data_IF_965089843530
#
_entry.id   IF_965089843530
#
_cell.length_a   1.000
_cell.length_b   1.000
_cell.length_c   1.000
_cell.angle_alpha   90.00
_cell.angle_beta   90.00
_cell.angle_gamma   90.00
#
_symmetry.space_group_name_H-M   'P 1'
#
loop_
_entity.id
_entity.type
_entity.pdbx_description
1 polymer ?
#
# COMPACT_ATOMS: atom_id res chain seq x y z
N UNK A 1 6.65 -22.48 9.78
CA UNK A 1 6.20 -21.58 8.90
C UNK A 1 6.14 -20.03 9.55
N UNK A 2 7.16 -19.12 9.66
CA UNK A 2 7.20 -18.47 10.34
C UNK A 2 6.42 -17.50 10.01
N UNK A 3 5.17 -17.13 10.67
CA UNK A 3 3.71 -15.88 10.56
C UNK A 3 4.40 -14.37 10.81
N UNK A 4 4.62 -14.11 9.32
CA UNK A 4 5.16 -12.36 9.20
C UNK A 4 3.84 -11.40 10.20
N UNK A 5 3.99 -11.49 11.40
CA UNK A 5 2.82 -10.89 11.89
C UNK A 5 2.63 -9.44 11.46
N UNK A 6 3.91 -9.27 11.58
CA UNK A 6 3.88 -7.65 10.95
C UNK A 6 3.34 -7.18 9.21
N UNK A 7 3.38 -7.78 8.54
CA UNK A 7 3.33 -7.92 7.53
C UNK A 7 1.33 -8.63 7.69
N UNK A 8 1.21 -9.47 8.57
CA UNK A 8 -0.25 -9.28 8.65
C UNK A 8 -1.07 -8.18 9.12
N UNK A 9 -0.63 -7.39 10.34
CA UNK A 9 -0.61 -6.19 10.74
C UNK A 9 -0.90 -4.72 9.82
N UNK A 10 0.18 -5.02 8.96
CA UNK A 10 0.03 -4.31 7.71
C UNK A 10 -1.26 -4.15 6.88
N UNK A 11 -1.52 -5.99 6.95
CA UNK A 11 -2.51 -5.96 5.61
C UNK A 11 -4.04 -5.61 6.19
N UNK A 12 -4.24 -5.63 7.38
CA UNK A 12 -5.06 -5.77 8.52
C UNK A 12 -5.60 -4.05 8.32
N UNK A 13 -4.56 -3.11 8.43
CA UNK A 13 -4.93 -1.79 8.14
C UNK A 13 -5.24 -1.71 7.08
N UNK A 14 -3.93 -1.82 5.64
CA UNK A 14 -4.42 -1.90 4.50
C UNK A 14 -6.12 -2.00 4.28
N UNK A 15 -6.44 -2.80 5.07
CA UNK A 15 -7.83 -3.42 4.89
C UNK A 15 -9.44 -2.59 5.32
N UNK A 16 -9.23 -2.17 6.27
CA UNK A 16 -9.26 -1.18 7.32
C UNK A 16 -9.54 0.05 6.86
N UNK A 17 -8.46 0.34 6.35
CA UNK A 17 -8.24 2.03 5.80
C UNK A 17 -7.61 2.56 5.00
N UNK A 18 -7.99 3.69 3.72
CA UNK A 18 -7.05 3.84 2.94
C UNK A 18 -6.03 4.28 2.95
N UNK A 19 -4.93 3.99 1.67
CA UNK A 19 -3.34 4.17 1.97
C UNK A 19 -3.03 5.41 1.76
N UNK A 20 -1.59 6.19 2.65
CA UNK A 20 -2.05 7.55 2.08
C UNK A 20 -1.11 7.53 0.89
N UNK A 21 -1.51 8.63 0.57
CA UNK A 21 -1.46 8.98 -0.92
C UNK A 21 0.13 8.81 -1.38
N UNK A 22 0.88 9.22 -0.42
CA UNK A 22 2.71 8.87 -0.38
C UNK A 22 2.89 7.25 -0.32
N UNK A 23 2.28 6.72 0.38
CA UNK A 23 2.31 5.21 0.27
C UNK A 23 2.09 4.36 -0.73
N UNK A 24 0.67 4.86 -1.60
CA UNK A 24 0.22 4.25 -2.05
C UNK A 24 1.21 4.27 -4.02
N UNK A 25 1.55 5.96 -3.83
CA UNK A 25 2.77 6.13 -5.16
C UNK A 25 3.87 5.12 -4.82
N UNK A 26 4.43 4.91 -3.65
CA UNK A 26 5.55 4.16 -3.84
C UNK A 26 5.36 2.48 -3.57
N UNK A 27 4.16 2.47 -3.19
CA UNK A 27 4.02 0.49 -3.76
C UNK A 27 3.32 1.06 -5.24
N UNK A 28 2.92 1.99 -5.82
CA UNK A 28 2.79 1.58 -7.55
C UNK A 28 4.20 1.61 -8.04
N UNK A 29 5.09 2.47 -7.86
CA UNK A 29 6.48 2.95 -8.64
C UNK A 29 7.12 1.19 -8.30
N UNK A 30 7.26 0.88 -6.76
CA UNK A 30 7.82 -0.59 -6.57
C UNK A 30 7.10 -2.17 -7.47
N UNK A 31 5.43 -1.76 -7.65
CA UNK A 31 4.93 -2.55 -8.30
C UNK A 31 5.24 -2.47 -10.23
N UNK A 32 5.60 -1.39 -10.26
CA UNK A 32 6.05 -1.11 -11.49
C UNK A 32 7.58 -1.11 -12.11
N UNK A 33 7.89 -1.06 -11.17
CA UNK A 33 9.53 -1.41 -11.40
C UNK A 33 10.17 -3.22 -11.30
N UNK A 34 8.89 -3.96 -11.20
CA UNK A 34 9.05 -5.01 -11.14
C UNK A 34 9.65 -6.13 -10.08
N UNK A 35 9.45 -5.24 -8.25
CA UNK A 35 9.94 -5.92 -7.62
C UNK A 35 9.36 -6.72 -7.12
N UNK A 36 10.20 -8.08 -6.24
CA UNK A 36 9.56 -9.35 -5.49
C UNK A 36 8.62 -9.10 -4.59
N UNK A 37 7.75 -10.40 -4.29
CA UNK A 37 7.10 -9.78 -3.39
C UNK A 37 7.81 -9.96 -1.45
N UNK A 38 9.09 -10.02 -1.77
CA UNK A 38 9.61 -9.81 -0.71
C UNK A 38 10.05 -8.21 -0.55
N UNK A 39 10.78 -8.03 -1.09
CA UNK A 39 11.06 -6.29 -1.33
C UNK A 39 9.96 -5.51 -1.18
N UNK A 40 8.69 -5.94 -1.93
CA UNK A 40 7.03 -5.18 -1.63
C UNK A 40 6.99 -5.24 -0.45
N UNK A 41 6.91 -6.49 0.38
CA UNK A 41 6.31 -6.97 2.04
C UNK A 41 7.20 -6.11 3.05
N UNK A 42 8.69 -5.58 2.51
CA UNK A 42 9.40 -4.91 3.60
C UNK A 42 9.35 -3.44 2.85
N UNK A 43 9.26 -3.24 1.74
CA UNK A 43 8.31 -1.74 1.56
C UNK A 43 7.16 -1.81 2.58
N UNK A 44 6.18 -2.57 2.80
CA UNK A 44 5.11 -1.86 3.23
C UNK A 44 5.15 -2.52 5.18
N UNK A 45 5.97 -3.40 5.37
CA UNK A 45 6.61 -3.36 6.92
C UNK A 45 7.29 -1.97 7.61
N UNK A 46 7.89 -1.01 6.74
CA UNK A 46 8.58 0.00 6.91
C UNK A 46 7.40 1.09 6.68
N UNK A 47 7.00 1.31 5.51
CA UNK A 47 5.71 1.90 5.60
C UNK A 47 4.77 2.26 6.86
N UNK A 48 4.44 0.74 7.67
CA UNK A 48 3.51 0.61 8.96
C UNK A 48 4.36 1.08 10.20
N UNK A 49 5.72 1.01 10.11
CA UNK A 49 6.45 0.90 10.74
C UNK A 49 6.45 2.47 11.61
N UNK A 50 6.78 3.26 10.26
CA UNK A 50 7.03 4.74 10.04
C UNK A 50 5.80 5.32 10.38
N UNK A 51 4.80 4.63 10.63
CA UNK A 51 3.20 5.68 10.34
C UNK A 51 2.32 6.32 9.37
N UNK A 52 3.17 5.75 8.11
CA UNK A 52 3.33 6.03 7.10
C UNK A 52 2.63 5.41 6.13
N UNK A 53 1.80 4.34 6.35
CA UNK A 53 1.21 3.02 5.38
C UNK A 53 -0.16 4.05 4.87
N UNK A 54 -1.01 3.98 6.27
CA UNK A 54 -2.66 4.45 5.98
C UNK A 54 -2.94 5.88 6.43
N UNK A 55 -4.05 6.54 6.56
CA UNK A 55 -4.41 7.16 7.20
C UNK A 55 -5.00 6.87 9.18
N UNK A 56 -4.78 8.13 10.12
CA UNK A 56 -5.15 7.74 11.03
C UNK A 56 -6.70 7.39 11.32
N UNK A 57 -7.18 7.05 12.80
CA UNK A 57 -8.78 6.75 12.03
C UNK A 57 -9.49 7.98 12.61
N UNK A 58 -8.77 9.08 12.56
CA UNK A 58 -9.35 10.65 12.75
C UNK A 58 -9.74 11.70 11.14
N UNK A 59 -8.25 10.80 10.82
CA UNK A 59 -7.95 11.40 9.18
C UNK A 59 -9.22 10.71 7.81
N UNK A 60 -8.93 9.50 8.52
CA UNK A 60 -9.92 8.48 7.01
C UNK A 60 -11.65 8.72 7.26
N UNK A 61 -11.83 8.99 8.33
CA UNK A 61 -13.36 9.72 8.38
C UNK A 61 -13.96 10.62 7.90
N UNK A 62 -12.64 11.84 7.47
CA UNK A 62 -12.33 13.08 6.79
C UNK A 62 -12.20 13.31 5.50
N UNK A 63 -11.98 12.28 5.04
CA UNK A 63 -11.71 11.90 3.56
C UNK A 63 -12.79 11.32 2.57
N UNK A 64 -13.57 11.81 1.92
CA UNK A 64 -14.74 11.90 1.18
C UNK A 64 -13.95 10.91 0.15
N UNK A 65 -14.40 9.59 -0.48
CA UNK A 65 -13.53 8.32 -1.03
C UNK A 65 -12.63 8.94 -2.15
N UNK A 66 -11.94 9.57 -2.22
CA UNK A 66 -11.37 10.18 -3.60
C UNK A 66 -10.99 8.89 -4.15
N UNK A 67 -11.45 8.57 -5.59
CA UNK A 67 -11.27 7.51 -6.11
C UNK A 67 -10.12 8.16 -7.09
N UNK A 68 -8.68 7.76 -6.38
CA UNK A 68 -7.34 7.87 -6.99
C UNK A 68 -7.47 6.94 -8.10
N UNK A 69 -6.96 7.58 -9.68
CA UNK A 69 -7.01 6.39 -10.56
C UNK A 69 -7.16 5.28 -10.32
N UNK A 70 -8.08 4.22 -10.05
CA UNK A 70 -7.78 2.26 -10.55
C UNK A 70 -6.94 2.07 -10.79
N UNK A 71 -5.75 1.69 -9.80
CA UNK A 71 -4.42 0.99 -10.00
C UNK A 71 -4.14 0.92 -11.42
N UNK A 72 -3.68 1.51 -12.36
CA UNK A 72 -3.91 1.06 -13.88
C UNK A 72 -3.45 0.08 -13.94
N UNK A 73 -3.41 -1.28 -13.62
CA UNK A 73 -3.45 -2.47 -14.21
C UNK A 73 -3.68 -2.93 -15.40
N UNK A 74 -3.71 -1.85 -16.67
CA UNK A 74 -3.71 -1.76 -17.78
C UNK A 74 -3.13 -2.80 -18.13
N UNK A 75 -3.61 -4.26 -18.27
CA UNK A 75 -2.36 -5.41 -19.21
C UNK A 75 -2.41 -5.08 -20.60
N UNK A 76 -0.87 -5.28 -20.91
CA UNK A 76 -0.70 -5.48 -22.35
C UNK A 76 0.50 -4.62 -23.17
N UNK A 77 1.22 -5.19 -24.11
CA UNK A 77 2.09 -4.48 -24.20
C UNK A 77 2.01 -3.61 -25.78
N UNK A 78 2.15 -2.39 -24.96
CA UNK A 78 2.52 -1.14 -26.34
C UNK A 78 3.21 -1.26 -26.93
N UNK A 79 3.39 -1.67 -28.93
CA UNK A 79 3.74 -2.00 -30.36
C UNK A 79 4.84 -0.46 -30.35
#
# INVERSE_FOLDING_TARGET
>A
LFRDEELERALDDIYQRPLLETAADLLNRLMRSGVNDTELAEAVKSLREEGRLTYAEDDAALREPRVVCSMGLIGGPQS
#
